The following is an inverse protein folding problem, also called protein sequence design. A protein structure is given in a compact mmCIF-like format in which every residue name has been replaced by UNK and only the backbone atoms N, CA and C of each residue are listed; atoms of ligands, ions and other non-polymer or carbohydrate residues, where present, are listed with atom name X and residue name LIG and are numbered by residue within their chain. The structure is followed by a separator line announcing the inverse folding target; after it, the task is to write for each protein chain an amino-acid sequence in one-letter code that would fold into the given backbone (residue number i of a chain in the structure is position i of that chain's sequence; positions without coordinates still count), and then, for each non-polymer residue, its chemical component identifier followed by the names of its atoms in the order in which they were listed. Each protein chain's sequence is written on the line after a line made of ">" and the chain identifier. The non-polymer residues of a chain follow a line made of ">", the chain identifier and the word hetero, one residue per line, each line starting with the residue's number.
data_IF_626087647818
#
_entry.id   IF_626087647818
#
_cell.length_a   1.000
_cell.length_b   1.000
_cell.length_c   1.000
_cell.angle_alpha   90.00
_cell.angle_beta   90.00
_cell.angle_gamma   90.00
#
_symmetry.space_group_name_H-M   'P 1'
#
loop_
_entity.id
_entity.type
_entity.pdbx_description
1 polymer ?
#
# COMPACT_ATOMS: atom_id res chain seq x y z
N UNK A 1 -78.65 -11.36 -30.26
CA UNK A 1 -78.01 -12.36 -30.19
C UNK A 1 -76.50 -11.89 -29.92
N UNK A 2 -75.91 -11.39 -28.92
CA UNK A 2 -74.42 -11.68 -28.28
C UNK A 2 -73.81 -11.91 -29.43
N UNK A 3 -72.70 -11.75 -29.46
CA UNK A 3 -71.06 -11.96 -28.45
C UNK A 3 -70.27 -10.69 -28.81
N UNK A 4 -69.53 -10.32 -28.02
CA UNK A 4 -68.19 -9.58 -27.37
C UNK A 4 -67.22 -9.99 -28.50
N UNK A 5 -66.55 -8.40 -28.82
CA UNK A 5 -64.98 -7.89 -28.31
C UNK A 5 -64.26 -8.88 -27.83
N UNK A 6 -63.13 -9.36 -28.96
CA UNK A 6 -61.63 -10.19 -29.10
C UNK A 6 -60.73 -9.09 -29.24
N UNK A 7 -59.47 -8.20 -28.20
CA UNK A 7 -58.89 -7.53 -28.22
C UNK A 7 -57.94 -8.87 -28.33
N UNK A 8 -56.78 -8.79 -29.14
CA UNK A 8 -55.92 -9.43 -28.99
C UNK A 8 -54.51 -8.90 -29.41
N UNK A 9 -54.09 -7.88 -28.42
CA UNK A 9 -52.58 -7.49 -28.59
C UNK A 9 -51.93 -8.42 -29.04
N UNK A 10 -50.50 -8.24 -30.44
CA UNK A 10 -49.85 -8.91 -30.49
C UNK A 10 -48.33 -8.23 -30.43
N UNK A 11 -48.21 -7.83 -29.08
CA UNK A 11 -47.01 -7.89 -28.74
C UNK A 11 -45.78 -7.11 -29.69
N UNK A 12 -45.42 -6.00 -29.51
CA UNK A 12 -44.57 -4.89 -30.48
C UNK A 12 -43.21 -5.85 -29.95
N UNK A 13 -42.57 -6.50 -30.81
CA UNK A 13 -40.77 -7.29 -31.12
C UNK A 13 -39.51 -6.13 -31.04
N UNK A 14 -40.46 -5.05 -29.91
CA UNK A 14 -39.24 -4.29 -29.41
C UNK A 14 -37.90 -5.14 -28.91
N UNK A 15 -37.14 -5.93 -30.17
CA UNK A 15 -35.86 -6.77 -29.60
C UNK A 15 -35.10 -5.73 -29.23
N UNK A 16 -34.67 -5.29 -27.69
CA UNK A 16 -34.02 -4.89 -27.25
C UNK A 16 -32.83 -5.70 -27.49
N UNK A 17 -32.03 -5.83 -27.89
CA UNK A 17 -30.77 -6.64 -28.11
C UNK A 17 -29.78 -6.11 -26.68
N UNK A 18 -29.67 -6.40 -25.77
CA UNK A 18 -29.32 -6.20 -24.45
C UNK A 18 -27.59 -6.71 -25.02
N UNK A 19 -26.29 -5.51 -26.07
CA UNK A 19 -25.16 -5.70 -25.51
C UNK A 19 -25.15 -6.28 -24.10
N UNK A 20 -23.96 -7.26 -24.11
CA UNK A 20 -23.76 -7.20 -22.75
C UNK A 20 -21.97 -6.98 -23.39
N UNK A 21 -21.49 -5.91 -22.84
CA UNK A 21 -20.21 -5.63 -22.71
C UNK A 21 -19.54 -6.57 -21.25
N UNK A 22 -18.74 -7.53 -21.92
CA UNK A 22 -17.83 -8.27 -21.23
C UNK A 22 -16.48 -7.34 -21.18
N UNK A 23 -16.73 -7.03 -20.06
CA UNK A 23 -15.48 -5.97 -19.30
C UNK A 23 -14.47 -7.42 -18.89
N UNK A 24 -13.76 -7.57 -19.50
CA UNK A 24 -12.94 -8.60 -18.50
C UNK A 24 -11.82 -7.60 -17.20
N UNK A 25 -12.92 -7.61 -15.75
CA UNK A 25 -11.86 -7.27 -14.81
C UNK A 25 -10.16 -7.43 -14.91
N UNK A 26 -9.22 -6.87 -14.89
CA UNK A 26 -7.83 -7.59 -14.87
C UNK A 26 -7.77 -7.19 -13.42
N UNK A 27 -7.83 -8.41 -12.26
CA UNK A 27 -7.70 -8.18 -11.08
C UNK A 27 -5.89 -8.39 -11.58
N UNK A 28 -5.11 -7.14 -11.10
CA UNK A 28 -3.79 -7.07 -11.03
C UNK A 28 -3.84 -7.64 -9.12
N UNK A 29 -3.30 -8.09 -8.81
CA UNK A 29 -2.82 -8.35 -7.60
C UNK A 29 -1.69 -7.38 -7.21
N UNK A 30 -1.77 -6.36 -6.07
CA UNK A 30 -0.56 -5.30 -6.15
C UNK A 30 0.16 -6.11 -4.72
N UNK A 31 0.82 -6.96 -4.25
CA UNK A 31 1.17 -7.81 -3.53
C UNK A 31 2.27 -6.41 -2.78
N UNK A 32 1.68 -5.38 -1.94
CA UNK A 32 2.49 -4.32 -1.11
C UNK A 32 2.94 -5.00 0.24
N UNK A 33 4.30 -5.65 0.01
CA UNK A 33 5.20 -5.97 1.48
C UNK A 33 5.97 -4.42 1.79
N UNK A 34 4.86 -4.12 3.49
CA UNK A 34 5.05 -3.18 3.71
C UNK A 34 6.36 -3.28 4.86
N UNK A 35 7.84 -3.49 4.55
CA UNK A 35 8.96 -3.62 5.71
C UNK A 35 8.96 -2.38 6.56
N UNK A 36 8.89 -2.83 7.46
CA UNK A 36 9.77 -1.99 8.90
C UNK A 36 10.64 -1.81 9.02
N UNK A 37 11.32 -0.67 9.18
CA UNK A 37 12.69 -0.17 9.11
C UNK A 37 13.76 0.05 10.83
N UNK A 38 14.60 -0.53 10.80
CA UNK A 38 15.04 -0.51 12.42
C UNK A 38 15.03 0.68 12.44
N UNK A 39 14.73 2.00 13.29
CA UNK A 39 15.04 3.44 13.76
C UNK A 39 16.59 2.63 14.36
N UNK A 40 16.93 3.97 14.41
CA UNK A 40 18.79 4.48 14.86
C UNK A 40 19.03 4.38 16.31
N UNK A 41 19.94 3.19 16.46
CA UNK A 41 20.16 2.61 17.97
C UNK A 41 21.89 2.48 18.02
N UNK A 42 22.27 3.05 19.21
CA UNK A 42 23.74 2.70 19.51
C UNK A 42 23.57 1.11 19.75
N UNK A 43 24.82 0.71 19.32
CA UNK A 43 25.16 -0.27 19.51
C UNK A 43 26.58 -0.49 20.17
N UNK A 44 27.20 0.45 20.12
CA UNK A 44 28.19 0.65 21.26
C UNK A 44 28.18 2.21 21.15
N UNK A 45 28.19 2.73 23.00
CA UNK A 45 27.44 3.86 23.84
C UNK A 45 28.85 4.65 23.86
N UNK A 46 28.93 5.40 23.73
CA UNK A 46 29.99 6.64 24.28
C UNK A 46 30.00 6.23 25.55
N UNK A 47 31.53 6.49 26.66
CA UNK A 47 31.31 6.67 27.61
C UNK A 47 32.14 7.53 28.09
N UNK A 48 32.04 7.95 29.88
CA UNK A 48 32.81 8.93 30.14
C UNK A 48 34.24 8.70 30.11
N UNK A 49 35.01 9.79 29.58
CA UNK A 49 36.24 8.95 29.29
C UNK A 49 37.79 10.41 30.22
N UNK A 50 38.08 10.39 31.32
CA UNK A 50 38.86 10.99 31.51
C UNK A 50 40.13 11.08 30.79
N UNK A 51 40.73 12.30 30.65
CA UNK A 51 42.03 12.33 30.06
C UNK A 51 43.09 14.05 30.71
N UNK A 52 44.21 13.57 30.39
CA UNK A 52 44.91 14.92 31.05
C UNK A 52 44.67 16.31 30.19
N UNK A 53 45.29 17.13 31.08
CA UNK A 53 45.14 18.55 30.31
C UNK A 53 46.05 18.23 28.80
N UNK A 54 45.64 19.00 28.08
CA UNK A 54 46.25 18.45 26.75
C UNK A 54 46.59 17.47 26.04
N UNK A 55 45.91 16.22 26.28
CA UNK A 55 45.71 15.05 25.74
C UNK A 55 44.45 15.19 24.36
N UNK A 56 43.88 14.46 23.85
CA UNK A 56 43.34 14.03 22.65
C UNK A 56 42.39 12.95 23.22
N UNK A 57 41.08 13.59 23.76
CA UNK A 57 39.91 12.42 24.13
C UNK A 57 39.07 11.72 23.28
N UNK A 58 38.97 10.60 22.64
CA UNK A 58 38.88 9.76 21.82
C UNK A 58 37.45 9.01 22.84
N UNK A 59 35.98 9.86 21.90
CA UNK A 59 34.78 9.07 22.37
C UNK A 59 34.41 7.93 21.14
N UNK A 60 34.08 6.72 21.39
CA UNK A 60 34.00 5.89 20.08
C UNK A 60 32.19 5.50 20.47
N UNK A 61 31.94 5.42 19.09
CA UNK A 61 30.30 5.56 19.29
C UNK A 61 30.27 4.25 18.22
N UNK A 62 29.04 3.29 17.96
CA UNK A 62 28.48 2.64 16.97
C UNK A 62 26.68 2.89 16.62
N UNK A 63 27.05 3.18 15.64
CA UNK A 63 24.61 3.67 15.52
C UNK A 63 24.54 2.58 14.35
N UNK A 64 23.79 1.71 14.56
CA UNK A 64 23.00 1.14 13.79
C UNK A 64 21.65 1.55 13.20
N UNK A 65 21.13 1.43 12.40
CA UNK A 65 19.31 1.67 11.40
C UNK A 65 19.06 1.70 10.10
N UNK A 66 18.56 1.35 9.70
CA UNK A 66 18.09 1.59 8.16
C UNK A 66 16.98 2.44 8.13
N UNK A 67 17.12 3.98 7.19
CA UNK A 67 18.48 4.00 6.69
C UNK A 67 19.83 4.25 7.24
N UNK A 68 20.91 3.95 6.82
CA UNK A 68 22.30 4.74 7.71
C UNK A 68 21.93 5.73 8.60
N UNK A 69 22.28 5.72 9.57
CA UNK A 69 22.52 6.90 10.75
C UNK A 69 23.27 8.03 10.44
N UNK A 70 23.38 9.34 10.01
CA UNK A 70 24.24 10.38 10.13
C UNK A 70 24.53 10.96 11.45
N UNK A 71 25.71 11.26 11.79
CA UNK A 71 26.02 11.74 13.10
C UNK A 71 26.79 13.80 12.85
N UNK A 72 25.84 14.45 13.30
CA UNK A 72 26.05 15.52 13.65
C UNK A 72 26.71 16.34 14.90
#
# INVERSE_FOLDING_TARGET
>A
MDVTENTEEQKQNSSTQSRRDSCKSRSSEIDESTEVKPPPHFVIRPADTCVLTDDTAILEAHISGDPKPIVR
#
